data_IF_817855142905
#
_entry.id   IF_817855142905
#
_cell.length_a   1.000
_cell.length_b   1.000
_cell.length_c   1.000
_cell.angle_alpha   90.00
_cell.angle_beta   90.00
_cell.angle_gamma   90.00
#
_symmetry.space_group_name_H-M   'P 1'
#
loop_
_entity.id
_entity.type
_entity.pdbx_description
1 polymer ?
#
# COMPACT_ATOMS: atom_id res chain seq x y z
N UNK A 1 10.10 -2.60 -14.49
CA UNK A 1 10.45 -1.38 -13.68
C UNK A 1 11.41 -0.96 -13.47
N UNK A 2 11.86 1.00 -13.87
CA UNK A 2 12.98 1.47 -13.72
C UNK A 2 13.12 2.27 -12.07
N UNK A 3 14.25 2.49 -12.01
CA UNK A 3 14.82 3.00 -10.52
C UNK A 3 16.27 3.45 -11.16
N UNK A 4 16.19 4.48 -10.04
CA UNK A 4 17.89 5.43 -9.99
C UNK A 4 18.29 5.02 -8.28
N UNK A 5 19.54 5.00 -8.48
CA UNK A 5 20.55 4.60 -7.55
C UNK A 5 20.04 6.21 -6.43
N UNK A 6 20.53 6.00 -5.00
CA UNK A 6 20.24 6.86 -4.26
C UNK A 6 21.74 7.16 -3.39
N UNK A 7 22.58 8.28 -3.43
CA UNK A 7 23.41 8.61 -2.84
C UNK A 7 23.05 8.33 -1.74
N UNK A 8 23.15 8.10 -0.48
CA UNK A 8 22.61 7.97 0.70
C UNK A 8 23.43 8.60 1.86
N UNK A 9 24.86 9.30 1.00
CA UNK A 9 25.45 9.99 1.59
C UNK A 9 25.24 11.69 1.80
N UNK A 10 24.68 11.88 0.79
CA UNK A 10 23.97 13.58 0.37
C UNK A 10 22.77 13.51 0.70
N UNK A 11 22.02 12.06 1.50
CA UNK A 11 20.37 12.70 1.32
C UNK A 11 20.56 12.95 3.09
N UNK A 12 19.93 14.09 2.88
CA UNK A 12 19.06 14.76 3.91
C UNK A 12 18.76 13.67 5.71
N UNK A 13 18.67 12.32 5.24
CA UNK A 13 18.25 11.25 6.10
C UNK A 13 19.72 10.53 6.59
N UNK A 14 20.85 10.99 5.98
CA UNK A 14 22.09 9.92 5.81
C UNK A 14 22.33 9.47 7.31
N UNK A 15 22.07 10.42 8.65
CA UNK A 15 22.75 10.35 9.86
C UNK A 15 21.22 8.87 10.26
N UNK A 16 19.80 9.20 9.59
CA UNK A 16 19.20 8.23 10.42
C UNK A 16 19.51 7.06 9.84
N UNK A 17 19.60 6.80 8.10
CA UNK A 17 19.86 5.83 7.63
C UNK A 17 20.92 4.61 8.18
N UNK A 18 21.85 5.61 8.12
CA UNK A 18 23.33 4.91 9.39
C UNK A 18 22.63 4.16 10.93
N UNK A 19 22.09 4.96 11.34
CA UNK A 19 21.79 4.48 12.71
C UNK A 19 20.44 3.40 12.83
N UNK A 20 19.56 3.91 12.04
CA UNK A 20 18.50 2.56 12.23
C UNK A 20 18.98 1.18 11.64
N UNK A 21 19.80 1.02 10.84
CA UNK A 21 20.86 0.01 10.19
C UNK A 21 21.48 -0.69 10.85
N UNK A 22 21.68 -0.14 12.15
CA UNK A 22 22.05 -1.06 13.07
C UNK A 22 21.16 -1.88 13.98
N UNK A 23 20.10 -1.33 14.16
CA UNK A 23 19.45 -1.95 14.57
C UNK A 23 19.09 -3.56 14.24
N UNK A 24 18.36 -4.60 14.83
CA UNK A 24 18.14 -6.08 14.84
C UNK A 24 16.19 -6.21 14.42
N UNK A 25 15.74 -4.80 14.74
CA UNK A 25 14.26 -4.66 14.18
C UNK A 25 14.09 -3.15 13.70
N UNK A 26 14.83 -2.76 13.10
CA UNK A 26 14.62 -1.09 12.27
C UNK A 26 13.18 -0.56 11.42
N UNK A 27 11.64 -0.87 12.24
CA UNK A 27 10.61 -1.00 11.56
C UNK A 27 9.74 0.21 12.34
N UNK A 28 8.98 0.77 11.55
CA UNK A 28 8.03 1.54 12.38
C UNK A 28 6.45 1.08 11.91
N UNK A 29 5.57 1.63 12.69
CA UNK A 29 3.95 1.08 12.11
C UNK A 29 3.20 2.07 12.55
N UNK A 30 2.03 2.59 11.92
CA UNK A 30 1.21 3.38 12.32
C UNK A 30 0.03 2.43 12.07
N UNK A 31 -0.94 2.49 12.54
CA UNK A 31 -2.31 2.69 12.06
C UNK A 31 -3.38 3.29 12.79
N UNK A 32 -4.13 3.77 11.35
CA UNK A 32 -5.28 5.20 11.60
C UNK A 32 -6.00 4.73 11.05
N UNK A 33 -7.36 5.32 12.24
CA UNK A 33 -8.78 5.05 11.52
C UNK A 33 -8.84 6.04 10.26
N UNK A 34 -9.20 5.91 9.07
CA UNK A 34 -9.64 6.46 8.09
C UNK A 34 -10.76 6.47 7.92
N UNK A 35 -11.47 7.76 7.36
CA UNK A 35 -12.94 8.16 7.25
C UNK A 35 -12.73 8.12 5.63
N UNK A 36 -14.01 6.82 5.18
CA UNK A 36 -14.67 6.63 3.80
C UNK A 36 -16.00 6.51 3.44
N UNK A 37 -16.48 7.59 4.36
CA UNK A 37 -17.54 7.88 4.42
C UNK A 37 -18.49 8.04 3.25
N UNK A 38 -17.68 9.43 2.26
CA UNK A 38 -18.07 9.58 1.19
C UNK A 38 -17.70 8.38 -0.14
N UNK A 39 -16.87 7.86 0.53
CA UNK A 39 -16.36 6.79 -0.94
C UNK A 39 -17.58 5.49 -0.55
N UNK A 40 -17.67 5.23 0.58
CA UNK A 40 -18.55 3.80 0.68
C UNK A 40 -20.01 4.15 0.17
N UNK A 41 -20.64 5.19 0.16
CA UNK A 41 -22.00 6.30 -0.57
C UNK A 41 -21.18 6.21 -1.92
N UNK A 42 -20.59 6.67 -1.94
CA UNK A 42 -20.68 7.17 -3.87
C UNK A 42 -19.92 5.69 -4.80
N UNK A 43 -19.81 4.62 -4.16
CA UNK A 43 -18.96 3.84 -4.59
C UNK A 43 -20.05 2.86 -5.75
N UNK A 44 -21.15 3.02 -5.89
CA UNK A 44 -22.30 2.89 -6.12
C UNK A 44 -22.09 1.07 -7.39
N UNK A 45 -21.95 0.22 -6.40
CA UNK A 45 -21.50 -0.84 -7.09
C UNK A 45 -20.30 -1.54 -7.51
N UNK A 46 -19.23 -0.51 -7.61
CA UNK A 46 -17.54 -0.69 -7.91
C UNK A 46 -16.74 -1.41 -6.87
N UNK A 47 -16.54 -2.42 -7.09
CA UNK A 47 -15.66 -3.73 -6.54
C UNK A 47 -15.01 -2.59 -4.93
N UNK A 48 -15.41 -2.64 -3.71
CA UNK A 48 -14.56 -1.98 -2.30
C UNK A 48 -13.31 -2.54 -2.85
N UNK A 49 -12.50 -3.26 -2.99
CA UNK A 49 -11.37 -3.65 -2.26
C UNK A 49 -10.30 -3.36 -3.09
N UNK A 50 -10.19 -3.31 -4.71
CA UNK A 50 -9.97 -2.88 -6.03
C UNK A 50 -10.01 -1.23 -6.24
N UNK A 51 -10.92 -0.47 -5.99
CA UNK A 51 -11.28 0.60 -5.76
C UNK A 51 -10.45 1.62 -4.42
N UNK A 52 -10.30 0.59 -3.77
CA UNK A 52 -9.93 1.43 -2.34
C UNK A 52 -7.93 0.68 -2.47
N UNK A 53 -7.98 0.10 -2.88
CA UNK A 53 -6.49 -0.48 -3.32
C UNK A 53 -5.69 0.49 -4.52
N UNK A 54 -6.40 0.81 -5.75
CA UNK A 54 -6.24 2.24 -6.26
C UNK A 54 -5.81 2.96 -5.54
N UNK A 55 -7.05 3.53 -4.60
CA UNK A 55 -5.87 4.82 -3.82
C UNK A 55 -4.83 4.34 -3.03
N UNK A 56 -4.99 3.95 -1.97
CA UNK A 56 -3.55 2.83 -1.86
C UNK A 56 -2.51 3.05 -2.29
N UNK A 57 -2.32 2.38 -3.64
CA UNK A 57 -0.93 2.43 -4.50
C UNK A 57 -0.84 3.91 -4.57
N UNK A 58 -1.57 4.47 -5.02
CA UNK A 58 -1.51 6.06 -5.70
C UNK A 58 -1.00 6.83 -4.34
N UNK A 59 -1.35 6.74 -3.29
CA UNK A 59 -0.84 7.50 -2.13
C UNK A 59 0.50 7.03 -1.52
N UNK A 60 0.79 5.86 -1.76
CA UNK A 60 2.77 5.25 -1.42
C UNK A 60 3.16 5.88 -2.20
N UNK A 61 3.01 5.86 -3.86
CA UNK A 61 3.73 6.28 -4.43
C UNK A 61 3.82 7.82 -4.55
N UNK A 62 3.11 8.49 -4.09
CA UNK A 62 3.44 9.50 -4.17
C UNK A 62 4.16 10.25 -2.82
N UNK A 63 4.82 9.21 -2.36
CA UNK A 63 5.66 9.62 -1.21
C UNK A 63 7.30 8.58 -1.30
N UNK A 64 8.27 9.79 -2.26
CA UNK A 64 9.49 8.74 -2.52
C UNK A 64 10.12 7.99 -1.76
N UNK A 65 10.43 8.46 -0.53
CA UNK A 65 11.09 7.31 0.35
C UNK A 65 9.80 5.97 0.93
N UNK A 66 8.72 6.07 0.10
CA UNK A 66 7.94 4.46 0.05
C UNK A 66 8.87 3.87 -0.68
N UNK A 67 8.99 4.43 -2.18
CA UNK A 67 9.40 3.76 -3.28
C UNK A 67 10.85 3.58 -2.89
N UNK A 68 11.66 3.64 -1.69
CA UNK A 68 12.98 3.42 -1.55
C UNK A 68 13.11 1.82 -1.26
N UNK A 69 14.23 1.28 -1.80
CA UNK A 69 14.55 -0.22 -1.14
C UNK A 69 15.94 -0.14 -1.18
N UNK A 70 16.23 -1.05 0.23
CA UNK A 70 18.06 -1.45 0.60
C UNK A 70 17.88 -2.72 -0.26
N UNK A 71 19.15 -2.72 -1.17
CA UNK A 71 19.91 -3.59 -2.15
C UNK A 71 20.51 -4.54 -1.48
N UNK A 72 20.62 -6.03 -1.44
CA UNK A 72 21.85 -6.82 -0.61
C UNK A 72 23.09 -6.38 -0.80
N UNK A 73 23.50 -5.47 -1.51
CA UNK A 73 24.96 -5.04 -0.85
C UNK A 73 24.63 -3.76 -0.56
N UNK A 74 23.55 -3.48 0.21
CA UNK A 74 23.71 -1.85 1.00
C UNK A 74 23.14 -0.98 0.31
N UNK A 75 23.30 -0.59 -0.92
CA UNK A 75 23.02 0.19 -2.28
C UNK A 75 21.26 0.82 -1.55
N UNK A 76 21.26 1.88 -1.77
CA UNK A 76 19.84 2.22 -1.79
C UNK A 76 18.91 2.53 -3.42
N UNK A 77 17.61 2.04 -3.66
CA UNK A 77 17.42 2.47 -4.98
C UNK A 77 15.98 2.98 -4.74
N UNK A 78 15.86 4.32 -5.25
CA UNK A 78 13.98 4.70 -5.59
C UNK A 78 13.57 4.17 -6.86
N UNK A 79 12.56 3.48 -7.09
CA UNK A 79 11.65 2.62 -8.15
C UNK A 79 11.14 4.35 -8.58
N UNK A 80 10.29 4.29 -10.06
CA UNK A 80 9.50 5.20 -10.32
C UNK A 80 8.27 5.28 -9.76
N UNK A 81 8.12 4.02 -9.79
CA UNK A 81 6.51 3.35 -9.12
C UNK A 81 6.64 2.11 -8.55
N UNK A 82 5.92 1.51 -7.67
CA UNK A 82 5.81 0.32 -7.04
C UNK A 82 4.49 -0.04 -6.98
N UNK A 83 4.15 -1.14 -7.43
CA UNK A 83 3.13 -1.67 -8.15
C UNK A 83 2.53 -2.61 -6.27
N UNK A 84 1.30 -2.86 -5.76
CA UNK A 84 0.89 -3.64 -5.04
C UNK A 84 1.33 -5.36 -5.04
N UNK A 85 1.60 -5.92 -4.31
CA UNK A 85 1.06 -7.61 -4.57
C UNK A 85 0.13 -7.46 -3.46
N UNK A 86 -0.65 -8.21 -3.28
CA UNK A 86 -1.70 -8.43 -2.57
C UNK A 86 -2.20 -9.95 -2.40
N UNK A 87 -2.90 -10.37 -0.90
CA UNK A 87 -3.22 -11.83 -0.90
C UNK A 87 -5.07 -11.65 -2.11
N UNK A 88 -5.07 -12.85 -2.44
CA UNK A 88 -6.10 -13.08 -3.10
C UNK A 88 -6.77 -14.79 -2.39
N UNK A 89 -7.80 -14.48 -1.59
CA UNK A 89 -8.34 -15.73 -0.87
C UNK A 89 -9.36 -16.83 -1.94
N UNK A 90 -8.97 -17.88 -1.48
CA UNK A 90 -9.32 -19.08 -2.29
C UNK A 90 -10.32 -19.39 -1.27
N UNK A 91 -11.28 -20.56 -2.08
CA UNK A 91 -12.31 -20.64 -1.48
C UNK A 91 -12.18 -21.95 -0.01
N UNK A 92 -10.96 -22.41 -0.26
CA UNK A 92 -10.57 -23.28 0.84
C UNK A 92 -9.97 -22.82 2.06
N UNK A 93 -9.69 -20.94 1.85
CA UNK A 93 -9.28 -20.52 2.71
C UNK A 93 -7.70 -20.46 2.74
N UNK A 94 -7.31 -20.94 2.04
CA UNK A 94 -5.31 -20.33 1.92
C UNK A 94 -5.56 -19.32 0.58
N UNK A 95 -4.64 -18.16 0.88
CA UNK A 95 -4.57 -17.00 -0.32
C UNK A 95 -3.57 -17.18 -1.29
N UNK A 96 -3.06 -16.94 -2.32
CA UNK A 96 -2.26 -16.65 -3.08
C UNK A 96 -2.14 -15.39 -3.50
N UNK A 97 -0.95 -14.70 -3.90
CA UNK A 97 -0.46 -12.83 -4.58
C UNK A 97 -0.67 -12.82 -5.75
N UNK A 98 -1.59 -11.50 -5.80
CA UNK A 98 -1.91 -11.18 -7.04
C UNK A 98 -1.23 -9.64 -6.86
N UNK A 99 -0.89 -9.47 -8.09
CA UNK A 99 0.12 -8.14 -8.66
C UNK A 99 -1.12 -7.86 -9.82
N UNK A 100 -1.06 -6.13 -9.57
CA UNK A 100 -1.41 -5.17 -10.66
C UNK A 100 -0.15 -4.27 -10.64
N UNK A 101 0.51 -4.34 -12.19
CA UNK A 101 1.50 -3.23 -12.08
C UNK A 101 1.01 -2.43 -12.93
N UNK A 102 2.01 -1.41 -13.34
CA UNK A 102 1.68 0.08 -13.90
C UNK A 102 0.65 1.24 -13.45
N UNK A 103 1.15 2.33 -13.49
CA UNK A 103 0.43 3.68 -12.81
C UNK A 103 -0.54 3.74 -14.04
N UNK A 104 -2.02 3.28 -13.81
CA UNK A 104 -3.02 3.00 -14.83
C UNK A 104 -3.92 3.56 -14.32
N UNK A 105 -5.35 4.53 -14.89
CA UNK A 105 -6.11 5.06 -14.66
C UNK A 105 -7.25 4.28 -14.28
N UNK A 106 -8.19 4.61 -13.05
CA UNK A 106 -8.86 3.77 -12.53
C UNK A 106 -9.18 2.63 -13.00
N UNK A 107 -10.13 3.16 -13.94
CA UNK A 107 -10.86 1.76 -14.72
C UNK A 107 -10.07 0.87 -15.49
N UNK A 108 -9.15 1.25 -15.76
CA UNK A 108 -7.84 0.06 -16.64
C UNK A 108 -7.40 -0.76 -15.23
N UNK A 109 -7.25 -0.02 -14.14
CA UNK A 109 -6.77 -0.50 -12.84
C UNK A 109 -7.36 -1.58 -12.22
N UNK A 110 -8.69 -1.21 -12.27
CA UNK A 110 -9.65 -1.96 -11.84
C UNK A 110 -10.16 -3.55 -13.19
N UNK A 111 -9.95 -3.32 -14.12
CA UNK A 111 -10.17 -4.13 -15.03
C UNK A 111 -9.55 -5.01 -14.74
N UNK A 112 -7.90 -4.59 -14.98
CA UNK A 112 -6.66 -5.32 -14.78
C UNK A 112 -6.67 -6.31 -13.73
N UNK A 113 -6.79 -6.00 -12.72
CA UNK A 113 -6.63 -6.21 -11.43
C UNK A 113 -8.38 -7.33 -10.94
N UNK A 114 -9.28 -7.20 -11.56
CA UNK A 114 -10.39 -8.39 -12.00
C UNK A 114 -9.84 -9.61 -12.79
N UNK A 115 -9.25 -9.01 -14.09
CA UNK A 115 -8.17 -10.32 -14.68
C UNK A 115 -7.39 -11.14 -14.00
N UNK A 116 -6.61 -10.24 -13.31
CA UNK A 116 -5.38 -10.96 -12.85
C UNK A 116 -5.54 -11.95 -11.74
N UNK A 117 -6.36 -11.13 -10.87
CA UNK A 117 -7.16 -12.04 -9.63
C UNK A 117 -8.03 -13.34 -10.19
N UNK A 118 -8.36 -13.26 -11.32
CA UNK A 118 -9.06 -14.44 -11.59
C UNK A 118 -8.02 -15.67 -12.43
N UNK A 119 -6.99 -15.22 -13.17
CA UNK A 119 -5.48 -15.83 -13.39
C UNK A 119 -4.92 -16.34 -12.41
N UNK A 120 -4.70 -15.54 -11.08
CA UNK A 120 -4.50 -15.74 -9.97
C UNK A 120 -4.80 -17.04 -9.33
N UNK A 121 -6.17 -17.37 -9.21
CA UNK A 121 -6.86 -18.17 -8.46
C UNK A 121 -7.23 -19.81 -9.05
N UNK A 122 -7.41 -18.68 -10.37
CA UNK A 122 -7.06 -20.34 -11.35
C UNK A 122 -6.16 -20.90 -11.25
N UNK A 123 -4.76 -20.50 -11.64
CA UNK A 123 -3.64 -21.15 -11.18
C UNK A 123 -3.26 -21.67 -9.63
N UNK A 124 -3.68 -21.22 -8.61
CA UNK A 124 -4.08 -21.52 -7.38
C UNK A 124 -2.39 -22.11 -6.89
N UNK A 125 -1.31 -21.33 -7.22
CA UNK A 125 -0.33 -21.35 -6.62
C UNK A 125 0.44 -20.10 -6.10
N UNK A 126 1.19 -20.18 -4.86
CA UNK A 126 2.01 -19.40 -4.23
C UNK A 126 2.90 -18.85 -4.76
N UNK A 127 2.84 -17.98 -5.78
CA UNK A 127 3.81 -17.74 -6.59
C UNK A 127 3.42 -15.83 -6.96
N UNK A 128 4.35 -15.17 -6.82
CA UNK A 128 4.64 -13.66 -7.36
C UNK A 128 5.12 -13.51 -8.65
N UNK A 129 4.25 -12.75 -9.48
CA UNK A 129 5.12 -12.25 -10.50
C UNK A 129 5.21 -10.85 -10.54
N UNK A 130 6.47 -11.00 -11.19
CA UNK A 130 7.65 -9.51 -11.43
C UNK A 130 8.86 -10.00 -10.07
N UNK A 131 9.35 -8.65 -9.93
CA UNK A 131 10.47 -7.81 -9.02
C UNK A 131 10.21 -7.70 -8.04
N UNK A 132 9.71 -9.01 -6.53
CA UNK A 132 9.23 -8.53 -4.90
C UNK A 132 9.27 -7.53 -4.84
N UNK A 133 11.13 -6.78 -4.90
CA UNK A 133 11.97 -5.55 -4.52
C UNK A 133 10.98 -4.47 -4.97
N UNK A 134 10.59 -4.45 -6.27
CA UNK A 134 9.50 -3.48 -6.28
C UNK A 134 7.66 -3.46 -5.62
N UNK A 135 7.50 -4.19 -5.32
CA UNK A 135 6.25 -4.07 -4.39
C UNK A 135 5.80 -3.33 -3.46
N UNK A 136 4.75 -2.84 -3.31
CA UNK A 136 3.77 -2.81 -1.84
C UNK A 136 3.35 -3.73 -1.81
N UNK A 137 3.78 -4.86 -0.56
CA UNK A 137 2.84 -5.84 0.34
C UNK A 137 2.03 -5.07 0.72
N UNK A 138 0.47 -5.54 0.16
CA UNK A 138 -1.30 -5.26 0.75
C UNK A 138 -1.77 -6.60 1.68
N UNK A 139 -2.25 -6.11 2.19
CA UNK A 139 -3.30 -7.33 3.28
C UNK A 139 -4.55 -6.16 3.57
N UNK A 140 -5.99 -7.43 3.33
CA UNK A 140 -6.68 -6.77 3.82
C UNK A 140 -7.65 -7.96 4.55
N UNK A 141 -7.94 -7.30 5.73
CA UNK A 141 -8.64 -8.56 6.68
C UNK A 141 -10.19 -7.74 7.30
N UNK A 142 -10.85 -8.21 6.01
CA UNK A 142 -12.31 -7.74 5.79
C UNK A 142 -13.36 -8.12 6.98
N UNK A 143 -12.72 -9.16 8.03
CA UNK A 143 -13.36 -9.91 8.92
C UNK A 143 -13.18 -9.44 10.64
N UNK A 144 -12.15 -8.23 10.11
CA UNK A 144 -11.72 -8.08 12.03
C UNK A 144 -11.89 -6.10 12.10
N UNK A 145 -12.12 -5.47 12.67
CA UNK A 145 -11.85 -4.16 12.76
C UNK A 145 -10.79 -4.31 13.94
N UNK A 146 -9.47 -3.69 13.62
CA UNK A 146 -8.40 -3.76 14.04
C UNK A 146 -7.79 -2.31 14.67
N UNK A 147 -7.09 -2.24 16.07
CA UNK A 147 -5.99 -1.11 16.22
C UNK A 147 -4.56 -1.16 15.58
N UNK A 148 -4.40 -2.08 15.93
CA UNK A 148 -2.90 -2.23 15.67
C UNK A 148 -2.57 -3.52 14.77
N UNK A 149 -1.96 -3.88 13.50
CA UNK A 149 -1.80 -4.69 12.91
C UNK A 149 0.06 -4.85 12.53
N UNK A 150 1.29 -5.98 12.90
CA UNK A 150 2.25 -5.85 12.45
C UNK A 150 2.43 -7.24 11.61
N UNK A 151 3.53 -7.01 11.03
CA UNK A 151 3.90 -7.74 9.63
C UNK A 151 5.12 -8.53 10.14
N UNK A 152 5.27 -9.74 8.97
CA UNK A 152 6.72 -10.24 9.81
C UNK A 152 7.31 -9.71 8.58
N UNK A 153 8.86 -9.52 8.50
CA UNK A 153 9.84 -8.81 8.19
C UNK A 153 10.96 -10.10 7.82
N UNK A 154 11.51 -9.89 6.71
CA UNK A 154 12.67 -11.00 6.47
C UNK A 154 13.86 -11.07 6.44
N UNK A 155 14.57 -9.55 7.06
CA UNK A 155 15.46 -9.20 7.65
C UNK A 155 15.25 -7.76 8.07
N UNK A 156 16.47 -6.97 8.63
CA UNK A 156 16.60 -6.01 8.94
C UNK A 156 16.97 -4.89 8.01
N UNK A 157 17.18 -5.23 6.42
CA UNK A 157 17.15 -4.67 5.14
C UNK A 157 15.97 -4.72 4.49
N UNK A 158 15.19 -5.84 5.04
CA UNK A 158 13.39 -5.35 4.53
C UNK A 158 12.86 -4.35 4.50
N UNK A 159 12.44 -3.50 3.00
CA UNK A 159 12.68 -2.18 3.08
C UNK A 159 11.21 -2.43 2.16
N UNK A 160 10.43 -3.83 1.70
CA UNK A 160 9.07 -3.32 1.12
C UNK A 160 8.11 -2.70 2.55
N UNK A 161 7.42 -1.11 2.35
CA UNK A 161 6.40 -0.97 3.01
C UNK A 161 5.10 -1.87 2.79
N UNK A 162 4.48 -2.30 4.15
CA UNK A 162 3.41 -2.86 4.25
C UNK A 162 2.44 -2.11 4.39
N UNK A 163 1.27 -2.33 3.84
CA UNK A 163 0.15 -1.46 3.60
C UNK A 163 -1.01 -2.31 3.78
N UNK A 164 -1.99 -1.99 5.11
CA UNK A 164 -3.07 -3.05 5.24
C UNK A 164 -4.30 -2.51 5.89
N UNK A 165 -5.46 -3.11 5.81
CA UNK A 165 -6.47 -2.21 6.31
C UNK A 165 -8.16 -3.45 6.90
N UNK A 166 -8.22 -3.00 7.44
CA UNK A 166 -9.62 -4.11 8.45
C UNK A 166 -11.16 -3.92 8.11
N UNK A 167 -11.80 -4.12 8.80
CA UNK A 167 -13.19 -4.10 8.61
C UNK A 167 -13.60 -2.42 8.87
N UNK A 168 -14.58 -2.22 7.85
CA UNK A 168 -15.21 -1.08 8.25
C UNK A 168 -16.33 -1.07 9.01
N UNK A 169 -16.25 0.27 9.70
CA UNK A 169 -17.35 0.13 10.82
C UNK A 169 -18.28 1.29 10.50
N UNK A 170 -19.40 1.72 11.02
CA UNK A 170 -20.53 2.71 10.42
C UNK A 170 -20.78 3.37 11.95
N UNK A 171 -20.82 4.43 12.49
CA UNK A 171 -21.17 4.73 13.64
C UNK A 171 -21.52 6.27 13.81
N UNK A 172 -22.89 7.14 14.01
CA UNK A 172 -22.81 7.87 14.12
C UNK A 172 -23.21 8.97 12.87
N UNK A 173 -23.36 8.06 11.92
CA UNK A 173 -23.35 8.81 10.18
C UNK A 173 -22.15 8.39 9.42
N UNK A 174 -20.67 8.35 10.45
CA UNK A 174 -19.14 8.42 9.44
C UNK A 174 -18.76 6.57 9.47
N UNK A 175 -18.53 6.52 8.50
CA UNK A 175 -17.77 4.99 8.13
C UNK A 175 -16.47 4.81 8.07
N UNK A 176 -15.87 4.49 9.01
CA UNK A 176 -13.99 4.39 9.01
C UNK A 176 -13.88 3.00 8.88
N UNK A 177 -12.40 3.09 8.82
CA UNK A 177 -11.63 1.43 8.74
C UNK A 177 -10.26 1.74 9.32
N UNK A 178 -9.76 0.70 9.74
CA UNK A 178 -8.11 1.33 10.51
C UNK A 178 -7.63 0.68 9.48
N UNK A 179 -6.59 1.65 8.82
CA UNK A 179 -5.36 1.37 7.91
C UNK A 179 -3.80 1.69 8.57
N UNK A 180 -3.45 0.26 8.31
CA UNK A 180 -1.70 0.02 8.94
C UNK A 180 -1.02 0.24 7.91
N UNK A 181 0.25 1.37 8.11
CA UNK A 181 1.38 1.32 6.80
C UNK A 181 2.85 1.16 7.98
N UNK A 182 3.43 0.19 7.54
CA UNK A 182 4.50 -0.49 8.01
C UNK A 182 5.59 -0.08 7.03
N UNK A 183 7.26 0.39 7.51
CA UNK A 183 7.75 0.40 6.91
C UNK A 183 9.29 0.64 8.02
N UNK A 184 10.57 0.32 6.90
CA UNK A 184 11.87 0.50 7.55
C UNK A 184 12.27 1.75 7.59
N UNK A 185 12.60 2.07 9.18
CA UNK A 185 12.84 3.30 9.59
C UNK A 185 14.13 3.78 8.99
N UNK A 186 14.87 2.76 8.99
CA UNK A 186 15.65 3.92 7.98
C UNK A 186 15.90 4.41 6.67
N UNK A 187 14.45 4.49 6.16
CA UNK A 187 14.14 4.92 5.01
C UNK A 187 12.76 5.92 4.80
N UNK A 188 12.38 5.48 5.70
CA UNK A 188 10.87 6.42 6.66
C UNK A 188 10.36 6.62 7.92
N UNK A 189 10.22 7.91 8.20
CA UNK A 189 10.00 7.99 9.37
C UNK A 189 8.16 8.57 9.64
N UNK A 190 8.05 9.15 10.90
CA UNK A 190 6.47 9.73 10.98
C UNK A 190 6.05 10.24 9.97
N UNK A 191 6.77 11.78 9.80
CA UNK A 191 6.52 12.72 8.48
C UNK A 191 5.83 11.79 7.52
N UNK A 192 6.66 10.24 6.67
CA UNK A 192 6.23 9.94 5.71
C UNK A 192 5.38 9.53 6.07
N UNK A 193 4.96 8.65 6.33
CA UNK A 193 3.77 7.92 6.97
C UNK A 193 2.41 8.74 7.43
N UNK A 194 2.74 9.92 7.83
CA UNK A 194 1.93 10.99 7.95
C UNK A 194 1.45 11.96 6.21
N UNK A 195 2.46 11.96 6.00
CA UNK A 195 2.16 12.34 4.22
C UNK A 195 1.52 10.68 3.11
N UNK A 196 1.67 9.77 3.36
CA UNK A 196 1.16 8.41 2.78
C UNK A 196 -0.32 8.85 3.19
N UNK A 197 -1.19 9.49 4.62
CA UNK A 197 -2.31 9.38 5.47
C UNK A 197 -3.05 10.42 4.46
N UNK A 198 -1.99 11.38 4.38
CA UNK A 198 -3.26 13.09 3.62
C UNK A 198 -3.16 12.54 1.80
N UNK A 199 -2.09 11.67 1.83
CA UNK A 199 -2.55 11.77 0.24
C UNK A 199 -3.32 10.64 -0.18
N UNK A 200 -3.94 9.33 1.42
CA UNK A 200 -4.85 8.90 0.94
C UNK A 200 -6.35 9.20 1.12
N UNK A 201 -6.64 10.00 2.11
CA UNK A 201 -7.33 10.77 2.29
C UNK A 201 -7.73 11.96 0.82
N UNK A 202 -7.27 11.96 -0.10
CA UNK A 202 -6.74 12.74 -0.95
C UNK A 202 -7.17 12.51 -2.13
N UNK A 203 -6.59 10.93 -2.31
CA UNK A 203 -7.02 10.05 -3.04
C UNK A 203 -8.30 9.80 -3.42
N UNK A 204 -8.73 9.34 -2.25
CA UNK A 204 -9.94 8.80 -1.76
C UNK A 204 -11.34 10.38 -2.52
N UNK A 205 -11.06 11.64 -1.97
CA UNK A 205 -11.90 12.40 -2.12
C UNK A 205 -11.51 12.89 -3.76
N UNK A 206 -10.56 12.66 -4.50
CA UNK A 206 -10.27 12.68 -5.69
C UNK A 206 -10.74 11.77 -6.88
N UNK A 207 -11.18 10.39 -6.19
CA UNK A 207 -12.12 9.24 -6.68
C UNK A 207 -13.35 9.76 -6.58
N UNK A 208 -13.81 9.73 -5.24
CA UNK A 208 -15.72 9.99 -5.51
C UNK A 208 -15.79 11.25 -5.95
N UNK A 209 -15.06 12.23 -6.34
CA UNK A 209 -15.42 13.10 -7.39
C UNK A 209 -15.03 13.33 -8.77
N UNK A 210 -14.58 12.15 -8.93
CA UNK A 210 -14.66 11.42 -10.36
C UNK A 210 -15.36 10.28 -10.44
N UNK A 211 -16.39 9.81 -9.60
CA UNK A 211 -17.84 9.27 -9.43
C UNK A 211 -18.77 10.07 -9.77
N UNK A 212 -18.65 10.83 -9.34
CA UNK A 212 -19.97 12.05 -9.24
C UNK A 212 -19.29 13.62 -9.43
N UNK A 213 -19.42 13.78 -10.62
CA UNK A 213 -18.99 15.30 -11.21
C UNK A 213 -19.75 16.33 -11.03
N UNK A 214 -21.37 15.69 -10.57
CA UNK A 214 -22.42 16.45 -10.32
C UNK A 214 -22.47 17.33 -9.05
N UNK A 215 -21.53 16.44 -7.97
CA UNK A 215 -21.94 17.43 -6.76
C UNK A 215 -21.27 18.61 -6.07
N UNK A 216 -20.77 19.63 -7.24
CA UNK A 216 -20.59 20.83 -6.98
C UNK A 216 -20.96 22.10 -7.22
N UNK A 217 -22.54 21.34 -8.00
CA UNK A 217 -23.29 22.78 -8.04
C UNK A 217 -24.03 23.42 -7.18
#
# INVERSE_FOLDING_TARGET
MSYQLIDMTKDPRSGQFAYFRQMLFPFAGVTAEVDITDFAAQRQGRPFFLSFLYAVVRAANAVPQLRRRILPDGSVVEYDWCPPSYTAMKPDGVYVYCTVEGDLPYEAFVALGQRRQREVLERGTLTEDGDPLSFFFVSALPWLHYSQLEHPAVSADDSNPRISWGKAITAGGRTTLPVSLYVNHALADGLHISQFFANLEKELRDLTRQWNPESEN
#
